data_IF_869345481883
#
_entry.id   IF_869345481883
#
_cell.length_a   1.000
_cell.length_b   1.000
_cell.length_c   1.000
_cell.angle_alpha   90.00
_cell.angle_beta   90.00
_cell.angle_gamma   90.00
#
_symmetry.space_group_name_H-M   'P 1'
#
loop_
_entity.id
_entity.type
_entity.pdbx_description
1 polymer ?
#
# COMPACT_ATOMS: atom_id res chain seq x y z
N UNK A 1 15.67 38.11 -8.05
CA UNK A 1 14.92 36.51 -8.35
C UNK A 1 15.24 35.68 -7.18
N UNK A 2 14.69 35.68 -6.25
CA UNK A 2 14.72 34.90 -4.96
C UNK A 2 14.10 33.33 -5.15
N UNK A 3 15.18 32.46 -5.43
CA UNK A 3 14.76 30.84 -5.63
C UNK A 3 14.35 30.17 -4.68
N UNK A 4 13.26 30.05 -4.11
CA UNK A 4 12.42 29.32 -2.89
C UNK A 4 12.71 28.23 -3.60
N UNK A 5 14.01 27.65 -2.71
CA UNK A 5 14.34 26.17 -2.42
C UNK A 5 13.17 25.49 -1.56
N UNK A 6 12.51 24.50 -2.35
CA UNK A 6 11.98 23.92 -1.83
C UNK A 6 12.00 23.26 -0.96
N UNK A 7 12.12 23.01 0.43
CA UNK A 7 12.78 21.86 1.63
C UNK A 7 11.67 20.77 1.39
N UNK A 8 12.65 19.86 1.02
CA UNK A 8 11.70 18.37 0.92
C UNK A 8 11.44 18.01 2.36
N UNK A 9 10.14 17.41 2.76
CA UNK A 9 9.49 17.60 4.33
C UNK A 9 10.69 16.64 4.78
N UNK A 10 10.74 16.84 6.08
CA UNK A 10 11.03 15.80 7.02
C UNK A 10 10.52 14.68 7.03
N UNK A 11 10.66 13.40 7.07
CA UNK A 11 10.15 11.73 6.90
C UNK A 11 10.34 10.82 8.49
N UNK A 12 9.98 11.32 9.44
CA UNK A 12 10.52 10.11 10.43
C UNK A 12 10.46 9.12 9.99
N UNK A 13 11.45 8.24 10.46
CA UNK A 13 11.63 6.83 10.26
C UNK A 13 12.20 6.11 8.96
N UNK A 14 11.42 6.90 8.04
CA UNK A 14 11.55 6.91 6.41
C UNK A 14 12.65 6.11 5.71
N UNK A 15 14.09 6.73 6.54
CA UNK A 15 15.83 6.54 6.39
C UNK A 15 15.72 4.90 6.56
N UNK A 16 15.27 4.39 7.83
CA UNK A 16 15.33 3.38 8.59
C UNK A 16 14.57 2.24 7.84
N UNK A 17 13.49 2.44 7.52
CA UNK A 17 12.37 1.87 7.08
C UNK A 17 12.84 1.10 5.48
N UNK A 18 13.75 2.13 4.51
CA UNK A 18 14.58 2.31 3.10
C UNK A 18 15.71 1.10 3.55
N UNK A 19 16.25 0.94 3.95
CA UNK A 19 17.55 0.64 4.42
C UNK A 19 17.13 -1.23 4.67
N UNK A 20 15.94 -1.39 5.93
CA UNK A 20 15.48 -2.40 6.19
C UNK A 20 14.54 -3.02 5.05
N UNK A 21 14.20 -2.72 3.90
CA UNK A 21 13.69 -2.84 2.72
C UNK A 21 14.48 -3.49 1.81
N UNK A 22 15.62 -2.39 1.48
CA UNK A 22 16.78 -2.62 0.95
C UNK A 22 17.10 -4.05 0.89
N UNK A 23 17.93 -4.35 2.19
CA UNK A 23 18.41 -5.72 2.61
C UNK A 23 17.72 -6.91 2.88
N UNK A 24 16.09 -6.34 2.38
CA UNK A 24 15.37 -7.69 2.30
C UNK A 24 15.02 -8.18 0.59
N UNK A 25 15.01 -6.85 -0.53
CA UNK A 25 14.99 -7.13 -2.09
C UNK A 25 16.14 -7.30 -2.19
N UNK A 26 17.18 -7.48 -1.28
CA UNK A 26 19.28 -7.39 -1.96
C UNK A 26 18.62 -9.73 -1.81
N UNK A 27 18.06 -10.24 -1.58
CA UNK A 27 18.73 -11.18 -0.33
C UNK A 27 18.29 -12.47 -1.74
N UNK A 28 17.79 -12.03 -3.20
CA UNK A 28 16.86 -12.97 -3.89
C UNK A 28 15.96 -13.66 -3.99
N UNK A 29 15.17 -14.01 -2.74
CA UNK A 29 13.95 -14.05 -2.56
C UNK A 29 12.58 -14.36 -3.48
N UNK A 30 11.89 -15.30 -3.71
CA UNK A 30 10.83 -14.91 -4.71
C UNK A 30 9.60 -14.23 -3.92
N UNK A 31 8.89 -13.82 -5.28
CA UNK A 31 8.21 -12.40 -4.48
C UNK A 31 6.93 -12.83 -3.25
N UNK A 32 6.40 -13.60 -3.15
CA UNK A 32 5.83 -14.00 -1.92
C UNK A 32 7.12 -14.01 -1.00
N UNK A 33 8.06 -14.53 -0.52
CA UNK A 33 8.67 -14.56 0.42
C UNK A 33 9.55 -13.33 0.48
N UNK A 34 9.59 -12.46 -0.58
CA UNK A 34 10.11 -10.67 -0.69
C UNK A 34 9.15 -9.89 0.08
N UNK A 35 7.87 -10.35 -0.13
CA UNK A 35 6.75 -9.27 0.48
C UNK A 35 6.52 -10.31 1.89
N UNK A 36 6.64 -11.11 2.01
CA UNK A 36 6.34 -11.66 3.67
C UNK A 36 7.84 -10.82 4.48
N UNK A 37 8.99 -10.79 3.91
CA UNK A 37 10.32 -10.44 4.68
C UNK A 37 9.94 -9.21 4.96
N UNK A 38 9.77 -7.99 3.59
CA UNK A 38 9.36 -6.59 3.97
C UNK A 38 8.45 -6.54 4.93
N UNK A 39 6.93 -7.10 5.01
CA UNK A 39 5.97 -7.02 5.89
C UNK A 39 6.58 -7.27 7.51
N UNK A 40 7.51 -7.92 7.76
CA UNK A 40 8.56 -8.14 8.74
C UNK A 40 9.36 -7.09 9.36
N UNK A 41 9.90 -6.11 8.33
CA UNK A 41 10.62 -4.65 8.13
C UNK A 41 9.42 -3.96 9.22
N UNK A 42 8.11 -4.11 8.22
CA UNK A 42 6.87 -2.49 8.77
C UNK A 42 6.76 -3.24 10.00
N UNK A 43 6.43 -4.25 10.35
CA UNK A 43 6.15 -4.92 11.67
C UNK A 43 7.29 -4.24 12.23
N UNK A 44 8.52 -4.78 12.31
CA UNK A 44 9.43 -3.97 13.74
C UNK A 44 9.41 -2.46 13.43
N UNK A 45 9.35 -1.51 12.47
CA UNK A 45 9.51 -0.45 12.56
C UNK A 45 8.58 0.50 11.77
N UNK A 46 7.62 0.40 11.65
CA UNK A 46 6.31 1.23 10.84
C UNK A 46 6.72 2.59 11.32
N UNK A 47 7.18 3.67 10.48
CA UNK A 47 6.56 4.79 10.87
C UNK A 47 5.28 5.33 11.19
N UNK A 48 4.91 5.80 12.27
CA UNK A 48 3.70 6.97 12.14
C UNK A 48 3.26 7.63 10.82
N UNK A 49 1.62 8.00 11.63
CA UNK A 49 1.56 9.56 10.23
C UNK A 49 1.94 10.68 10.20
N UNK A 50 2.93 11.02 11.58
CA UNK A 50 3.91 12.20 10.86
C UNK A 50 5.09 11.75 10.31
N UNK A 51 5.03 10.89 9.39
CA UNK A 51 5.46 10.55 8.23
C UNK A 51 5.39 11.33 6.94
N UNK A 52 3.73 12.08 7.13
CA UNK A 52 3.62 12.54 6.15
C UNK A 52 3.20 13.92 7.30
N UNK A 53 3.00 15.27 5.95
CA UNK A 53 2.78 16.40 6.50
C UNK A 53 1.12 16.51 6.85
N UNK A 54 1.25 17.69 7.37
CA UNK A 54 -0.40 17.70 8.17
C UNK A 54 -1.25 18.23 6.31
N UNK A 55 -0.41 18.26 5.41
CA UNK A 55 -0.71 18.64 3.77
C UNK A 55 -1.49 17.43 3.69
N UNK A 56 -0.38 16.63 3.48
CA UNK A 56 -0.89 15.17 3.05
C UNK A 56 -1.33 14.08 2.96
N UNK A 57 -1.88 14.22 4.27
CA UNK A 57 -2.52 13.56 5.39
C UNK A 57 -4.10 14.12 4.74
N UNK A 58 -4.38 15.10 4.38
CA UNK A 58 -5.72 15.22 4.12
C UNK A 58 -6.10 14.68 2.68
N UNK A 59 -7.35 14.08 3.13
CA UNK A 59 -7.70 13.34 1.89
C UNK A 59 -8.49 13.93 0.98
N UNK A 60 -9.11 13.59 0.14
CA UNK A 60 -10.41 14.50 -1.06
C UNK A 60 -11.42 12.85 -0.97
N UNK A 61 -12.39 13.60 -0.88
CA UNK A 61 -14.11 12.72 -0.85
C UNK A 61 -14.42 12.49 -1.88
N UNK A 62 -13.45 12.36 -3.24
CA UNK A 62 -13.96 12.34 -4.31
C UNK A 62 -13.17 11.53 -5.37
N UNK A 63 -11.53 11.17 -4.62
CA UNK A 63 -10.52 10.72 -4.94
C UNK A 63 -9.77 9.84 -4.27
N UNK A 64 -9.36 8.54 -4.33
CA UNK A 64 -8.01 8.27 -3.34
C UNK A 64 -6.34 8.81 -3.76
N UNK A 65 -6.25 9.60 -2.58
CA UNK A 65 -4.79 10.24 -2.74
C UNK A 65 -3.80 9.21 -2.33
N UNK A 66 -3.00 9.18 -3.13
CA UNK A 66 -1.72 8.42 -3.03
C UNK A 66 -0.25 9.39 -2.85
N UNK A 67 0.88 9.50 -1.98
CA UNK A 67 1.72 9.92 -2.52
C UNK A 67 2.77 8.78 -2.39
N UNK A 68 3.68 9.01 -3.43
CA UNK A 68 4.62 8.37 -3.84
C UNK A 68 6.44 9.48 -2.99
N UNK A 69 6.62 8.47 -1.71
CA UNK A 69 7.73 8.73 -0.68
C UNK A 69 8.99 8.09 -1.25
N UNK A 70 8.87 6.89 -1.80
CA UNK A 70 10.45 7.19 -2.66
C UNK A 70 9.96 5.71 -3.59
N UNK A 71 11.19 5.88 -4.77
CA UNK A 71 11.14 4.77 -5.70
C UNK A 71 12.67 4.55 -6.52
N UNK A 72 12.61 3.30 -6.32
CA UNK A 72 13.85 2.84 -6.85
C UNK A 72 13.57 1.39 -7.25
N UNK A 73 14.75 0.99 -8.30
CA UNK A 73 14.47 -0.18 -9.28
C UNK A 73 13.77 -1.23 -8.91
N UNK A 74 14.27 -1.41 -7.35
CA UNK A 74 13.96 -3.00 -7.04
C UNK A 74 12.12 -2.77 -5.89
N UNK A 75 11.87 -1.50 -5.64
CA UNK A 75 10.90 -1.16 -4.70
C UNK A 75 10.48 0.32 -4.60
N UNK A 76 9.23 0.82 -4.82
CA UNK A 76 8.64 1.87 -4.15
C UNK A 76 7.97 2.18 -2.68
N UNK A 77 7.79 2.98 -2.40
CA UNK A 77 6.95 3.50 -1.14
C UNK A 77 5.69 4.28 -1.22
N UNK A 78 4.80 4.29 -1.02
CA UNK A 78 3.72 4.80 -1.52
C UNK A 78 2.56 4.52 0.18
N UNK A 79 2.22 6.16 0.44
CA UNK A 79 1.17 6.26 1.46
C UNK A 79 -0.17 6.55 0.94
N UNK A 80 -1.14 5.41 1.22
CA UNK A 80 -2.35 5.98 0.97
C UNK A 80 -3.61 6.54 1.89
N UNK A 81 -4.31 7.56 1.47
CA UNK A 81 -5.29 8.25 2.27
C UNK A 81 -6.60 7.90 1.77
N UNK A 82 -7.05 7.15 2.67
CA UNK A 82 -8.95 6.56 2.54
C UNK A 82 -9.59 7.76 3.16
N UNK A 83 -10.90 8.37 2.55
CA UNK A 83 -11.47 9.16 3.61
C UNK A 83 -13.02 8.21 3.47
N UNK A 84 -13.69 8.21 4.49
CA UNK A 84 -15.00 7.34 4.99
C UNK A 84 -15.71 6.93 3.34
N UNK A 85 -16.07 5.59 3.34
CA UNK A 85 -16.98 5.55 2.29
C UNK A 85 -15.55 4.63 0.76
N UNK A 86 -14.69 5.68 0.83
CA UNK A 86 -13.74 5.10 -0.22
C UNK A 86 -13.26 3.51 -0.33
N UNK A 87 -13.41 2.65 -1.70
CA UNK A 87 -13.11 1.80 -2.28
C UNK A 87 -12.87 1.65 -3.35
N UNK A 88 -11.71 0.24 -3.56
CA UNK A 88 -11.31 0.55 -4.99
C UNK A 88 -12.02 -0.35 -5.59
N UNK A 89 -11.87 -0.78 -6.69
CA UNK A 89 -12.25 -2.05 -7.65
C UNK A 89 -11.80 -3.10 -7.06
N UNK A 90 -12.34 -4.36 -7.53
CA UNK A 90 -11.95 -5.24 -6.95
C UNK A 90 -10.25 -5.88 -8.11
N UNK A 91 -9.48 -5.95 -7.77
CA UNK A 91 -7.96 -5.94 -9.01
C UNK A 91 -6.77 -6.79 -7.77
N UNK A 92 -5.97 -6.88 -8.66
CA UNK A 92 -4.66 -7.44 -8.79
C UNK A 92 -3.56 -6.99 -9.04
N UNK A 93 -2.13 -6.92 -8.45
CA UNK A 93 -1.36 -6.05 -8.99
C UNK A 93 -0.43 -6.75 -10.25
N UNK A 94 0.47 -5.24 -10.46
CA UNK A 94 2.22 -6.08 -11.01
C UNK A 94 2.71 -6.73 -10.24
N UNK A 95 3.19 -5.91 -9.10
CA UNK A 95 4.22 -6.85 -8.24
C UNK A 95 3.53 -7.24 -7.08
N UNK A 96 4.72 -7.89 -6.42
CA UNK A 96 4.42 -8.02 -4.54
C UNK A 96 4.35 -6.85 -3.91
N UNK A 97 3.72 -6.71 -3.14
CA UNK A 97 3.51 -5.66 -2.14
C UNK A 97 3.03 -5.96 -0.67
N UNK A 98 3.98 -5.45 0.07
CA UNK A 98 3.64 -5.09 1.51
C UNK A 98 3.00 -3.85 1.97
N UNK A 99 2.07 -3.77 3.58
CA UNK A 99 1.39 -2.77 3.48
C UNK A 99 1.40 -2.92 5.09
N UNK A 100 0.92 -1.68 5.63
CA UNK A 100 0.68 -1.59 7.20
C UNK A 100 0.36 -0.71 7.20
N UNK A 101 -1.45 0.01 8.36
CA UNK A 101 -1.88 0.30 8.63
C UNK A 101 -1.49 1.39 9.54
N UNK A 102 -0.99 2.92 9.61
CA UNK A 102 -0.64 4.03 9.76
C UNK A 102 -1.47 4.73 10.85
N UNK A 103 -2.81 4.62 10.70
CA UNK A 103 -4.07 5.75 11.56
C UNK A 103 -5.47 4.67 10.45
N UNK A 104 -6.63 4.61 11.52
CA UNK A 104 -7.56 4.28 11.04
C UNK A 104 -7.52 3.02 10.55
N UNK A 105 -8.66 2.53 10.00
CA UNK A 105 -8.70 1.33 9.83
C UNK A 105 -8.72 0.43 8.47
N UNK A 106 -8.56 -0.26 7.76
CA UNK A 106 -8.20 -0.51 6.60
C UNK A 106 -9.16 -1.94 5.79
N UNK A 107 -10.15 -2.00 5.42
CA UNK A 107 -10.95 -3.14 5.76
C UNK A 107 -10.65 -3.91 4.03
N UNK A 108 -10.43 -4.78 4.11
CA UNK A 108 -9.86 -5.95 2.71
C UNK A 108 -10.79 -7.10 2.81
N UNK A 109 -11.34 -7.12 1.49
CA UNK A 109 -12.13 -8.41 0.81
C UNK A 109 -11.43 -8.89 0.00
N UNK A 110 -11.16 -10.35 -0.37
CA UNK A 110 -9.87 -11.17 -0.37
C UNK A 110 -10.99 -12.01 -1.52
N UNK A 111 -10.85 -12.45 -2.82
CA UNK A 111 -11.33 -13.18 -3.64
C UNK A 111 -10.19 -14.06 -4.28
N UNK A 112 -11.66 -15.37 -5.18
CA UNK A 112 -10.53 -16.14 -6.12
C UNK A 112 -11.30 -16.29 -7.59
N UNK A 113 -10.59 -16.22 -8.67
CA UNK A 113 -11.01 -15.98 -9.89
C UNK A 113 -11.61 -17.37 -10.08
N UNK A 114 -13.08 -17.81 -10.57
CA UNK A 114 -13.44 -19.00 -10.69
C UNK A 114 -13.03 -19.12 -12.29
N UNK A 115 -13.54 -18.16 -13.10
CA UNK A 115 -12.76 -17.36 -14.29
C UNK A 115 -14.77 -17.63 -14.44
N UNK A 116 -16.05 -17.15 -14.40
CA UNK A 116 -16.87 -17.02 -14.93
C UNK A 116 -17.64 -16.13 -13.96
N UNK A 117 -17.05 -16.12 -12.57
CA UNK A 117 -17.13 -15.41 -11.28
C UNK A 117 -16.04 -15.28 -10.23
N UNK A 118 -16.38 -14.51 -9.76
CA UNK A 118 -15.85 -14.23 -8.51
C UNK A 118 -15.77 -14.64 -6.80
N UNK A 119 -15.21 -15.44 -6.48
CA UNK A 119 -15.90 -16.34 -5.13
C UNK A 119 -15.00 -15.51 -3.99
N UNK A 120 -15.30 -14.97 -2.67
CA UNK A 120 -15.52 -13.83 -1.87
C UNK A 120 -14.51 -15.02 -0.66
N UNK A 121 -13.58 -15.51 -0.31
CA UNK A 121 -12.62 -15.95 0.05
C UNK A 121 -12.34 -15.92 1.62
N UNK A 122 -12.36 -14.77 2.13
CA UNK A 122 -12.21 -14.01 3.15
C UNK A 122 -12.23 -12.40 3.33
N UNK A 123 -12.33 -11.44 4.69
CA UNK A 123 -12.38 -10.50 5.09
C UNK A 123 -11.23 -10.37 6.05
N UNK A 124 -10.56 -9.01 6.08
CA UNK A 124 -9.84 -9.13 7.00
C UNK A 124 -10.14 -7.34 7.70
N UNK A 125 -9.99 -6.93 8.85
CA UNK A 125 -10.17 -5.91 9.21
C UNK A 125 -8.51 -5.17 9.65
N UNK A 126 -7.81 -4.58 8.82
CA UNK A 126 -6.48 -4.30 9.11
C UNK A 126 -6.26 -2.76 9.77
N UNK A 127 -5.98 -3.23 11.58
CA UNK A 127 -5.75 -1.88 12.43
C UNK A 127 -4.71 -1.43 12.39
N UNK A 128 -4.18 -0.25 13.34
CA UNK A 128 -2.86 -0.05 13.32
C UNK A 128 -2.38 -0.61 14.03
N UNK A 129 -1.27 -0.35 13.19
CA UNK A 129 0.18 -1.46 13.54
C UNK A 129 -0.03 -3.02 12.71
N UNK A 130 -1.09 -3.22 12.50
CA UNK A 130 -1.21 -4.29 11.56
C UNK A 130 -0.19 -4.30 9.83
N UNK A 131 0.22 -5.51 9.31
CA UNK A 131 0.79 -5.66 8.40
C UNK A 131 0.87 -6.82 7.40
N UNK A 132 0.64 -6.39 6.19
CA UNK A 132 0.32 -8.07 5.58
C UNK A 132 1.22 -7.91 4.10
N UNK A 133 1.35 -9.01 3.67
CA UNK A 133 2.30 -9.10 2.39
C UNK A 133 2.05 -10.47 1.79
N UNK A 134 1.60 -9.88 0.07
CA UNK A 134 1.30 -10.70 -1.02
C UNK A 134 2.21 -10.47 -2.22
N UNK A 135 1.61 -11.27 -2.96
CA UNK A 135 2.13 -11.24 -4.25
C UNK A 135 1.06 -11.86 -5.45
N UNK A 136 1.63 -11.72 -6.67
CA UNK A 136 0.56 -12.52 -7.74
C UNK A 136 1.28 -13.85 -8.07
N UNK A 137 0.65 -14.65 -8.44
CA UNK A 137 -1.62 -14.73 -8.31
C UNK A 137 -1.38 -15.68 -7.56
N UNK A 138 -2.98 -14.52 -7.38
CA UNK A 138 -3.86 -14.80 -6.06
C UNK A 138 -3.60 -13.73 -5.17
N UNK A 139 -3.58 -12.50 -5.33
CA UNK A 139 -4.18 -11.49 -4.58
C UNK A 139 -4.56 -10.30 -4.94
N UNK A 140 -6.18 -11.26 -5.93
CA UNK A 140 -7.30 -10.44 -5.49
C UNK A 140 -7.62 -10.16 -4.62
N UNK A 141 -8.03 -8.55 -4.30
CA UNK A 141 -8.73 -8.28 -3.34
C UNK A 141 -9.50 -7.04 -3.74
N UNK A 142 -10.05 -6.33 -2.50
CA UNK A 142 -11.13 -4.79 -2.80
C UNK A 142 -10.57 -4.66 -1.24
N UNK A 143 -9.93 -3.15 -1.20
CA UNK A 143 -9.85 -2.44 -0.02
C UNK A 143 -11.11 -1.27 -0.14
N UNK A 144 -11.30 -1.17 1.10
CA UNK A 144 -12.27 -0.64 1.44
C UNK A 144 -12.03 0.50 2.76
N UNK A 145 -12.16 1.74 3.09
CA UNK A 145 -12.48 2.22 4.39
C UNK A 145 -13.99 2.27 4.75
N UNK A 146 -14.35 1.79 5.75
CA UNK A 146 -15.35 1.33 6.43
C UNK A 146 -15.87 2.14 7.39
N UNK A 147 -14.79 2.68 8.22
CA UNK A 147 -14.83 3.35 9.32
C UNK A 147 -15.32 4.95 8.97
N UNK A 148 -15.64 6.13 9.93
CA UNK A 148 -15.92 6.87 10.52
C UNK A 148 -14.55 8.40 10.26
N UNK A 149 -13.29 7.75 10.03
CA UNK A 149 -12.27 8.54 9.99
C UNK A 149 -11.42 8.19 9.33
N UNK A 150 -10.58 9.25 8.53
CA UNK A 150 -9.70 8.77 7.39
C UNK A 150 -8.54 7.69 8.19
N UNK A 151 -8.50 6.36 7.21
CA UNK A 151 -7.53 5.51 7.12
C UNK A 151 -6.33 6.58 6.35
N UNK A 152 -5.27 5.30 6.72
CA UNK A 152 -3.79 6.03 6.20
C UNK A 152 -2.88 4.59 6.11
N UNK A 153 -2.72 4.39 5.03
CA UNK A 153 -1.78 2.88 5.21
C UNK A 153 -0.32 3.21 4.25
N UNK A 154 0.98 2.18 4.47
CA UNK A 154 1.69 2.92 3.60
C UNK A 154 2.07 1.29 3.06
N UNK A 155 2.21 1.32 1.97
CA UNK A 155 2.30 0.52 0.86
C UNK A 155 3.69 0.66 0.11
N UNK A 156 4.54 -0.64 0.13
CA UNK A 156 6.06 -1.20 -0.25
C UNK A 156 5.70 -2.20 -1.30
N UNK A 157 6.01 -1.73 -3.01
CA UNK A 157 5.34 -2.24 -4.05
C UNK A 157 6.90 -2.82 -4.93
N UNK A 158 6.86 -4.04 -4.68
CA UNK A 158 8.55 -4.60 -5.95
C UNK A 158 8.24 -4.17 -7.32
N UNK A 159 8.55 -2.76 -7.60
CA UNK A 159 8.55 -2.16 -8.79
C UNK A 159 8.54 -0.90 -8.86
N UNK A 160 9.69 0.44 -9.43
CA UNK A 160 9.80 1.02 -9.72
C UNK A 160 8.38 1.81 -10.36
N UNK A 161 7.98 2.82 -9.54
CA UNK A 161 6.81 3.60 -9.54
C UNK A 161 7.40 5.27 -9.96
N UNK A 162 8.44 5.40 -9.78
CA UNK A 162 8.90 6.50 -10.34
C UNK A 162 8.10 7.55 -11.31
N UNK A 163 8.10 6.96 -12.72
CA UNK A 163 7.41 6.87 -14.11
C UNK A 163 6.22 6.57 -14.21
N UNK A 164 5.70 6.01 -13.21
CA UNK A 164 4.20 5.17 -13.20
C UNK A 164 3.15 5.44 -12.01
N UNK A 165 2.10 5.52 -11.76
CA UNK A 165 1.09 5.67 -10.69
C UNK A 165 0.56 3.54 -10.86
N UNK A 166 0.66 3.23 -11.47
CA UNK A 166 0.02 1.94 -11.88
C UNK A 166 0.03 0.73 -11.23
N UNK A 167 -0.18 0.59 -10.31
CA UNK A 167 -0.21 -0.76 -9.22
C UNK A 167 -0.61 -2.22 -9.51
N UNK A 168 -2.15 -1.59 -10.46
CA UNK A 168 -2.86 -2.57 -10.66
C UNK A 168 -2.49 -3.15 -11.97
N UNK A 169 -2.76 -4.49 -12.13
CA UNK A 169 -2.27 -5.12 -13.34
C UNK A 169 -3.76 -5.40 -14.07
N UNK A 170 -4.74 -5.99 -12.99
CA UNK A 170 -6.14 -6.15 -13.65
C UNK A 170 -7.43 -5.91 -12.91
N UNK A 171 -7.98 -5.39 -13.15
CA UNK A 171 -9.45 -5.03 -12.81
C UNK A 171 -10.68 -6.08 -12.99
N UNK A 172 -11.26 -6.54 -12.39
CA UNK A 172 -12.30 -7.32 -12.53
C UNK A 172 -13.41 -7.04 -12.18
N UNK A 173 -14.27 -7.07 -13.50
CA UNK A 173 -15.70 -6.90 -13.62
C UNK A 173 -16.75 -8.21 -13.79
N UNK A 174 -16.66 -9.50 -12.82
CA UNK A 174 -16.87 -10.32 -12.67
C UNK A 174 -17.87 -10.52 -11.55
N UNK A 175 -19.13 -11.06 -11.65
CA UNK A 175 -20.11 -11.62 -10.65
C UNK A 175 -19.27 -12.02 -9.50
N UNK A 176 -19.77 -11.55 -8.31
CA UNK A 176 -18.97 -12.29 -7.08
C UNK A 176 -20.65 -13.36 -6.78
N UNK A 177 -20.29 -14.23 -5.78
CA UNK A 177 -20.92 -15.19 -5.85
C UNK A 177 -20.84 -15.68 -4.22
#
# INVERSE_FOLDING_TARGET
MTTTHLMTPARPGLADLLDGIREQTRRGLDPRRTALAVADVLRAGMPGPDLLTDEERRGDADELISHLLHAESAFSVKALIWEPGQLTSIHDHIAWCAFGVMQGVEYETLYRDDGDHLTEIGRVANQVSDVSGFAPPGDIHRVHNTGDVTAISLHVYGADLSDSAVTIRREYDLPVR
#
